data_IF_549326304217
#
_entry.id   IF_549326304217
#
_cell.length_a   1.000
_cell.length_b   1.000
_cell.length_c   1.000
_cell.angle_alpha   90.00
_cell.angle_beta   90.00
_cell.angle_gamma   90.00
#
_symmetry.space_group_name_H-M   'P 1'
#
loop_
_entity.id
_entity.type
_entity.pdbx_description
1 polymer ?
#
# COMPACT_ATOMS: atom_id res chain seq x y z
N UNK A 1 -18.23 31.62 13.30
CA UNK A 1 -17.51 32.40 14.17
C UNK A 1 -16.73 32.36 14.83
N UNK A 2 -15.24 32.98 14.53
CA UNK A 2 -13.83 32.82 14.50
C UNK A 2 -13.70 33.78 15.89
N UNK A 3 -13.53 33.22 17.23
CA UNK A 3 -12.93 33.60 18.72
C UNK A 3 -11.65 34.84 18.21
N UNK A 4 -12.30 35.82 18.66
CA UNK A 4 -10.95 36.91 18.77
C UNK A 4 -9.99 36.91 19.54
N UNK A 5 -9.95 36.03 20.88
CA UNK A 5 -9.51 35.70 21.71
C UNK A 5 -8.02 34.88 21.67
N UNK A 6 -7.85 33.82 20.67
CA UNK A 6 -6.94 32.96 20.25
C UNK A 6 -6.41 31.58 21.43
N UNK A 7 -7.19 31.67 22.50
CA UNK A 7 -7.21 30.86 23.59
C UNK A 7 -7.96 29.86 23.18
N UNK A 8 -9.57 29.84 23.25
CA UNK A 8 -10.37 28.75 22.93
C UNK A 8 -10.58 28.51 21.53
N UNK A 9 -11.03 27.58 21.14
CA UNK A 9 -11.62 26.75 19.96
C UNK A 9 -12.79 26.33 20.19
N UNK A 10 -13.90 26.52 20.19
CA UNK A 10 -15.05 25.83 19.73
C UNK A 10 -15.73 25.25 18.65
N UNK A 11 -16.40 24.22 18.91
CA UNK A 11 -16.83 23.43 18.03
C UNK A 11 -18.41 23.96 17.91
N UNK A 12 -19.04 24.30 17.27
CA UNK A 12 -20.72 23.99 17.07
C UNK A 12 -21.21 23.30 17.06
N UNK A 13 -22.07 22.41 18.43
CA UNK A 13 -22.92 21.48 18.12
C UNK A 13 -24.54 22.09 18.20
N UNK A 14 -25.54 21.22 17.62
CA UNK A 14 -27.02 21.27 17.08
C UNK A 14 -27.86 20.56 17.71
N UNK A 15 -28.49 21.71 18.67
CA UNK A 15 -29.13 21.12 20.02
C UNK A 15 -30.62 21.65 19.64
N UNK A 16 -31.01 21.72 18.33
CA UNK A 16 -32.37 22.03 17.96
C UNK A 16 -32.50 23.13 17.00
N UNK A 17 -33.74 23.36 16.73
CA UNK A 17 -33.86 24.42 15.74
C UNK A 17 -33.96 25.99 15.73
N UNK A 18 -33.25 26.49 16.93
CA UNK A 18 -33.46 27.79 17.71
C UNK A 18 -32.04 27.67 18.42
N UNK A 19 -31.48 27.04 18.96
CA UNK A 19 -29.99 26.87 19.73
C UNK A 19 -28.62 25.84 19.27
N UNK A 20 -27.89 26.45 19.29
CA UNK A 20 -26.17 25.92 19.71
C UNK A 20 -26.10 26.54 20.62
N UNK A 21 -25.07 25.39 21.22
CA UNK A 21 -24.40 25.03 22.31
C UNK A 21 -23.20 25.43 21.54
N UNK A 22 -22.05 25.88 21.75
CA UNK A 22 -20.38 25.56 21.25
C UNK A 22 -20.02 24.61 22.97
N UNK A 23 -19.34 23.91 22.36
CA UNK A 23 -18.82 23.00 23.32
C UNK A 23 -17.37 23.49 23.04
N UNK A 24 -16.36 23.28 23.90
CA UNK A 24 -14.76 23.69 24.37
C UNK A 24 -14.60 22.50 24.00
N UNK A 25 -13.77 22.69 22.62
CA UNK A 25 -12.92 21.24 21.95
C UNK A 25 -11.97 21.05 22.74
N UNK A 26 -11.53 20.42 23.71
CA UNK A 26 -10.01 19.94 24.86
C UNK A 26 -9.28 20.02 23.88
N UNK A 27 -8.87 19.52 22.33
CA UNK A 27 -8.19 18.86 21.60
C UNK A 27 -8.74 19.48 19.89
N UNK A 28 -7.55 19.73 18.99
CA UNK A 28 -7.69 19.97 17.75
C UNK A 28 -6.85 18.54 17.29
N UNK A 29 -7.39 17.99 16.35
CA UNK A 29 -7.31 17.05 15.37
C UNK A 29 -5.99 17.34 14.68
N UNK A 30 -4.75 16.43 14.75
CA UNK A 30 -3.70 16.71 14.33
C UNK A 30 -3.25 17.44 15.22
N UNK A 31 -3.09 18.31 15.82
CA UNK A 31 -1.83 18.98 17.12
C UNK A 31 -1.84 18.30 18.06
N UNK A 32 -1.46 16.94 18.24
CA UNK A 32 -0.75 15.77 18.88
C UNK A 32 -0.30 16.23 20.07
N UNK A 33 0.60 17.40 19.76
CA UNK A 33 1.77 17.98 20.95
C UNK A 33 0.82 19.22 21.99
N UNK A 34 -0.18 19.48 21.56
CA UNK A 34 -0.65 20.86 22.01
C UNK A 34 -0.71 22.22 21.51
N UNK A 35 0.22 22.07 20.97
CA UNK A 35 1.22 23.59 20.98
C UNK A 35 -0.22 24.62 20.13
N UNK A 36 -0.44 24.22 19.52
CA UNK A 36 -1.84 25.19 18.84
C UNK A 36 -1.60 24.51 16.95
N UNK A 37 -0.76 24.02 16.36
CA UNK A 37 -0.23 23.85 15.00
C UNK A 37 -0.26 22.41 15.05
N UNK A 38 -0.31 22.61 13.18
CA UNK A 38 -0.11 21.09 12.83
C UNK A 38 1.39 20.80 12.42
N UNK A 39 2.06 20.82 12.55
CA UNK A 39 3.29 20.41 12.11
C UNK A 39 3.86 18.93 11.87
N UNK A 40 5.41 19.15 11.71
CA UNK A 40 6.27 17.83 11.39
C UNK A 40 6.21 17.49 13.18
N UNK A 41 6.12 17.80 13.91
CA UNK A 41 6.30 17.59 15.70
C UNK A 41 5.11 16.63 16.15
N UNK A 42 3.93 16.94 15.42
CA UNK A 42 2.75 16.05 15.52
C UNK A 42 3.01 14.67 15.07
N UNK A 43 3.53 14.89 13.82
CA UNK A 43 3.70 13.53 12.90
C UNK A 43 4.89 12.59 13.49
N UNK A 44 5.70 13.75 14.37
CA UNK A 44 6.97 13.12 15.36
C UNK A 44 6.40 12.26 16.39
N UNK A 45 5.19 12.92 17.53
CA UNK A 45 5.01 12.61 18.38
C UNK A 45 4.18 11.60 18.06
N UNK A 46 3.33 11.08 17.04
CA UNK A 46 2.49 9.91 16.45
C UNK A 46 3.26 8.64 16.27
N UNK A 47 4.48 8.96 15.36
CA UNK A 47 5.22 8.02 15.17
C UNK A 47 6.19 7.32 16.59
N UNK A 48 6.49 8.04 17.49
CA UNK A 48 7.41 8.27 18.51
C UNK A 48 6.37 6.81 19.32
N UNK A 49 5.18 7.40 19.83
CA UNK A 49 3.90 6.76 20.31
C UNK A 49 3.82 5.43 19.73
N UNK A 50 3.35 5.56 18.00
CA UNK A 50 3.38 4.19 17.54
C UNK A 50 4.27 2.92 17.74
N UNK A 51 5.42 3.88 17.72
CA UNK A 51 6.79 2.63 16.95
C UNK A 51 7.80 2.87 18.00
N UNK A 52 7.84 3.95 18.39
CA UNK A 52 9.44 4.22 19.17
C UNK A 52 9.24 3.41 20.39
N UNK A 53 8.20 3.34 21.03
CA UNK A 53 7.61 3.05 22.60
C UNK A 53 7.81 4.06 23.36
N UNK A 54 7.32 5.84 22.77
CA UNK A 54 7.14 6.99 23.12
C UNK A 54 6.15 7.13 24.23
N UNK A 55 5.83 8.12 25.15
CA UNK A 55 5.04 8.35 25.70
C UNK A 55 3.48 8.80 24.90
N UNK A 56 2.15 8.35 25.19
CA UNK A 56 1.27 8.71 24.89
C UNK A 56 0.83 9.73 24.82
N UNK A 57 0.53 10.56 23.52
CA UNK A 57 0.07 11.75 23.63
C UNK A 57 -0.70 12.57 24.12
N UNK A 58 -0.85 13.92 24.28
CA UNK A 58 -1.73 14.63 25.59
C UNK A 58 -2.72 14.38 25.35
N UNK A 59 -3.52 14.53 23.99
CA UNK A 59 -4.78 14.25 23.63
C UNK A 59 -4.85 13.08 22.34
N UNK A 60 -5.62 11.78 23.02
CA UNK A 60 -5.23 10.92 22.38
C UNK A 60 -6.55 10.89 21.25
N UNK A 61 -7.17 11.61 21.47
CA UNK A 61 -8.40 12.08 20.43
C UNK A 61 -7.82 13.18 19.21
N UNK A 62 -7.07 13.69 19.68
CA UNK A 62 -6.16 14.47 18.36
C UNK A 62 -5.76 13.67 17.60
N UNK A 63 -5.34 12.39 17.14
CA UNK A 63 -4.22 11.46 16.99
C UNK A 63 -5.66 10.91 15.75
N UNK A 64 -7.10 10.74 16.12
CA UNK A 64 -7.76 10.66 14.91
C UNK A 64 -8.26 11.58 14.04
N UNK A 65 -7.36 11.74 13.08
CA UNK A 65 -7.33 12.65 12.32
C UNK A 65 -8.16 12.23 10.65
N UNK A 66 -8.49 11.22 10.78
CA UNK A 66 -9.35 10.98 9.48
C UNK A 66 -10.75 10.77 9.81
N UNK A 67 -11.31 10.96 11.74
CA UNK A 67 -12.54 10.79 11.72
C UNK A 67 -12.82 9.72 11.87
N UNK A 68 -12.20 8.70 11.73
CA UNK A 68 -12.96 7.33 11.63
C UNK A 68 -13.16 6.61 13.19
N UNK A 69 -12.61 7.00 14.15
CA UNK A 69 -13.20 6.57 15.51
C UNK A 69 -12.15 5.80 15.96
N UNK A 70 -11.16 5.54 15.49
CA UNK A 70 -10.13 4.74 15.81
C UNK A 70 -8.96 5.58 15.72
N UNK A 71 -7.60 5.11 16.24
CA UNK A 71 -6.69 5.40 16.42
C UNK A 71 -5.76 5.92 17.61
N UNK A 72 -4.34 5.94 17.32
CA UNK A 72 -3.42 6.76 16.41
C UNK A 72 -3.26 5.58 15.66
N UNK A 73 -3.71 5.07 14.34
CA UNK A 73 -3.05 3.90 13.58
C UNK A 73 -2.30 4.48 11.98
N UNK A 74 -2.39 3.94 11.47
CA UNK A 74 -1.32 4.11 10.20
C UNK A 74 -1.98 4.83 9.17
N UNK A 75 -3.26 4.80 9.13
CA UNK A 75 -4.53 5.52 8.20
C UNK A 75 -4.41 7.29 9.02
N UNK A 76 -4.19 7.21 9.99
CA UNK A 76 -4.40 8.52 10.72
C UNK A 76 -2.76 9.31 10.42
N UNK A 77 -1.94 8.54 10.64
CA UNK A 77 -0.67 9.05 10.26
C UNK A 77 -0.04 9.15 8.72
N UNK A 78 -0.98 8.60 8.05
CA UNK A 78 -0.96 9.03 6.37
C UNK A 78 -1.70 10.08 5.82
N UNK A 79 -2.78 10.17 6.16
CA UNK A 79 -3.74 10.98 6.73
C UNK A 79 -3.02 12.76 6.68
N UNK A 80 -2.87 12.65 7.83
CA UNK A 80 -1.77 13.58 8.76
C UNK A 80 -0.40 13.99 7.64
N UNK A 81 -0.03 12.97 7.27
CA UNK A 81 1.26 13.54 6.06
C UNK A 81 0.71 14.00 4.87
N UNK A 82 -0.48 13.27 4.26
CA UNK A 82 -1.38 13.72 3.14
C UNK A 82 -1.38 15.39 3.37
N UNK A 83 -2.13 15.70 4.05
CA UNK A 83 -2.88 16.97 4.89
C UNK A 83 -1.28 17.84 4.64
N UNK A 84 -0.41 17.50 5.09
CA UNK A 84 0.68 18.47 5.32
C UNK A 84 1.26 18.75 4.14
N UNK A 85 1.72 17.41 3.21
CA UNK A 85 2.84 17.46 2.11
C UNK A 85 2.32 17.67 1.12
N UNK A 86 0.88 16.63 1.15
CA UNK A 86 0.35 16.34 -0.23
C UNK A 86 -0.95 16.63 -1.03
N UNK A 87 -0.90 17.91 -0.14
CA UNK A 87 -2.08 19.03 -0.19
C UNK A 87 -3.68 18.41 -0.49
N UNK A 88 -3.88 17.16 0.95
CA UNK A 88 -4.91 16.57 1.25
C UNK A 88 -5.76 17.20 2.07
N UNK A 89 -6.93 16.93 2.23
CA UNK A 89 -7.84 17.71 3.20
C UNK A 89 -7.62 17.86 4.85
N UNK A 90 -8.02 19.02 5.06
CA UNK A 90 -7.68 19.19 6.61
C UNK A 90 -7.93 18.20 7.57
N UNK A 91 -7.62 17.79 8.98
CA UNK A 91 -8.04 17.21 9.96
C UNK A 91 -9.64 17.14 10.20
N UNK A 92 -10.14 16.48 10.64
CA UNK A 92 -11.79 16.31 10.62
C UNK A 92 -11.99 16.16 12.26
N UNK A 93 -12.98 16.53 12.89
CA UNK A 93 -13.64 17.09 14.10
C UNK A 93 -14.28 15.87 14.76
N UNK A 94 -14.80 15.04 13.96
CA UNK A 94 -15.89 14.03 13.99
C UNK A 94 -15.99 12.57 14.18
N UNK A 95 -15.93 12.23 15.43
CA UNK A 95 -16.53 10.91 15.77
C UNK A 95 -17.74 11.20 15.61
N UNK A 96 -18.38 11.34 14.66
CA UNK A 96 -20.47 11.53 15.15
C UNK A 96 -20.78 10.69 14.53
N UNK A 97 -20.00 9.43 14.29
CA UNK A 97 -21.21 8.18 14.36
C UNK A 97 -20.47 6.61 14.80
N UNK A 98 -20.94 6.55 15.46
CA UNK A 98 -20.82 5.47 16.18
C UNK A 98 -21.10 4.09 15.24
N UNK A 99 -20.10 3.58 14.18
CA UNK A 99 -19.83 2.94 13.29
C UNK A 99 -19.53 3.58 12.01
N UNK A 100 -18.98 4.51 11.63
CA UNK A 100 -17.89 4.32 10.66
C UNK A 100 -16.97 3.19 10.30
N UNK A 101 -17.67 2.32 10.29
CA UNK A 101 -17.60 1.00 10.76
C UNK A 101 -16.75 1.49 8.90
N UNK A 102 -15.47 1.24 9.14
CA UNK A 102 -14.29 0.87 7.71
C UNK A 102 -15.42 0.41 6.77
N UNK A 103 -15.27 0.68 5.69
CA UNK A 103 -16.69 0.53 4.61
C UNK A 103 -15.69 -0.89 4.45
N UNK A 104 -15.89 -2.20 4.39
CA UNK A 104 -15.92 -3.63 4.38
C UNK A 104 -15.42 -3.28 2.67
N UNK A 105 -14.07 -2.92 2.70
CA UNK A 105 -13.53 -2.60 1.33
C UNK A 105 -13.14 -3.90 1.24
N UNK A 106 -13.61 -5.00 -0.29
CA UNK A 106 -13.27 -5.95 -0.29
C UNK A 106 -11.99 -6.62 -1.14
N UNK A 107 -11.08 -5.57 -0.55
CA UNK A 107 -9.86 -5.34 -1.04
C UNK A 107 -9.01 -7.06 -0.38
N UNK A 108 -8.50 -7.39 -1.15
CA UNK A 108 -8.04 -8.63 -0.68
C UNK A 108 -6.64 -8.40 -0.62
N UNK A 109 -6.06 -8.08 0.87
CA UNK A 109 -4.74 -7.66 0.93
C UNK A 109 -3.73 -9.02 1.52
N UNK A 110 -3.45 -9.37 1.50
CA UNK A 110 -2.56 -10.60 2.13
C UNK A 110 -1.12 -10.08 2.28
N UNK A 111 -0.64 -10.24 3.61
CA UNK A 111 1.08 -10.66 4.12
C UNK A 111 1.50 -11.77 3.97
N UNK A 112 2.63 -12.11 4.13
CA UNK A 112 3.47 -13.61 3.97
C UNK A 112 4.64 -13.27 4.61
N UNK A 113 4.99 -13.86 5.65
CA UNK A 113 6.47 -14.02 6.10
C UNK A 113 6.85 -15.30 5.89
N UNK A 114 8.13 -14.89 5.35
CA UNK A 114 9.16 -16.40 5.08
C UNK A 114 10.04 -16.41 5.65
N UNK A 115 11.25 -17.35 6.74
CA UNK A 115 12.27 -17.43 7.31
C UNK A 115 12.91 -18.11 6.32
N UNK A 116 14.03 -17.15 5.58
CA UNK A 116 15.07 -17.77 4.39
C UNK A 116 16.35 -17.23 5.08
N UNK A 117 17.31 -18.16 5.06
CA UNK A 117 18.52 -18.07 5.65
C UNK A 117 19.03 -17.05 6.63
N UNK A 118 18.16 -17.55 7.84
CA UNK A 118 18.16 -16.51 9.16
C UNK A 118 17.76 -15.15 8.97
N UNK A 119 16.63 -14.83 7.75
CA UNK A 119 16.11 -13.63 7.78
C UNK A 119 14.87 -13.78 7.59
N UNK A 120 14.16 -12.48 8.26
CA UNK A 120 12.51 -12.75 8.09
C UNK A 120 12.44 -11.73 6.46
N UNK A 121 11.45 -12.24 5.83
CA UNK A 121 11.05 -11.89 4.47
C UNK A 121 9.79 -11.79 4.94
N UNK A 122 9.55 -10.45 4.73
CA UNK A 122 7.81 -9.86 4.56
C UNK A 122 7.13 -9.82 2.74
N UNK A 123 6.15 -10.32 2.54
CA UNK A 123 5.80 -9.95 1.21
C UNK A 123 4.32 -9.57 1.14
N UNK A 124 4.12 -9.06 0.40
CA UNK A 124 2.63 -8.49 0.23
C UNK A 124 1.79 -8.70 -1.27
N UNK A 125 0.83 -9.17 -1.29
CA UNK A 125 -0.39 -9.18 -2.08
C UNK A 125 -1.65 -8.36 -1.74
N UNK A 126 -1.76 -7.39 -2.90
CA UNK A 126 -2.87 -6.41 -2.46
C UNK A 126 -3.48 -5.82 -4.03
N UNK A 127 -4.65 -5.88 -4.22
CA UNK A 127 -5.85 -5.42 -5.29
C UNK A 127 -5.79 -3.50 -5.23
N UNK A 128 -4.83 -3.18 -4.72
CA UNK A 128 -5.40 -1.81 -4.20
C UNK A 128 -3.65 -0.95 -3.96
N UNK A 129 -3.93 -0.01 -4.58
CA UNK A 129 -2.80 1.19 -4.11
C UNK A 129 -2.64 1.36 -2.74
N UNK A 130 -1.49 1.22 -1.77
CA UNK A 130 -1.00 1.36 -0.45
C UNK A 130 -0.58 2.63 -0.07
N UNK A 131 -0.78 3.40 0.73
CA UNK A 131 -0.48 4.78 1.18
C UNK A 131 0.73 4.28 2.64
N UNK A 132 0.39 3.66 3.42
CA UNK A 132 1.04 2.90 4.42
C UNK A 132 0.60 2.04 4.94
N UNK A 133 1.84 1.35 5.54
CA UNK A 133 1.66 -0.05 6.03
C UNK A 133 2.56 -0.32 7.79
N UNK A 134 1.39 -1.10 8.56
CA UNK A 134 1.81 -1.10 10.23
C UNK A 134 2.12 -2.76 10.15
N UNK A 135 3.20 -2.91 10.70
CA UNK A 135 3.37 -4.75 11.17
C UNK A 135 3.66 -4.66 12.49
N UNK A 136 3.44 -5.98 13.26
CA UNK A 136 3.66 -6.69 14.42
C UNK A 136 4.78 -8.21 13.86
N UNK A 137 5.74 -7.98 14.22
CA UNK A 137 6.37 -8.93 14.33
C UNK A 137 7.09 -9.63 15.56
N UNK A 138 6.89 -11.17 16.00
CA UNK A 138 7.64 -11.87 17.00
C UNK A 138 8.95 -11.79 16.55
N UNK A 139 10.27 -11.41 17.13
CA UNK A 139 11.65 -11.54 17.43
C UNK A 139 12.20 -11.91 18.79
N UNK A 140 13.24 -13.31 18.77
CA UNK A 140 13.57 -13.47 19.78
C UNK A 140 14.76 -12.29 20.11
N UNK A 141 15.12 -11.89 19.69
CA UNK A 141 16.33 -10.71 19.70
C UNK A 141 15.83 -9.38 18.79
N UNK A 142 16.44 -8.14 19.12
CA UNK A 142 16.11 -6.50 17.96
C UNK A 142 16.95 -7.38 16.30
N UNK A 143 16.17 -7.23 15.80
CA UNK A 143 17.21 -6.60 14.37
C UNK A 143 17.91 -6.21 14.26
N UNK A 144 19.57 -6.51 13.44
CA UNK A 144 20.61 -6.02 13.77
C UNK A 144 20.08 -4.88 12.08
N UNK A 145 19.37 -5.37 11.09
CA UNK A 145 19.35 -4.76 9.64
C UNK A 145 17.71 -4.80 9.72
N UNK A 146 16.95 -3.46 8.80
CA UNK A 146 15.80 -3.68 8.08
C UNK A 146 16.05 -3.27 6.90
N UNK A 147 15.75 -3.71 5.89
CA UNK A 147 15.88 -3.43 4.54
C UNK A 147 14.68 -3.44 3.91
N UNK A 148 14.03 -2.33 3.25
CA UNK A 148 13.49 -2.55 1.90
C UNK A 148 13.76 -3.12 1.20
N UNK A 149 13.02 -4.22 -0.04
CA UNK A 149 13.27 -4.78 -1.26
C UNK A 149 12.83 -3.79 -1.99
N UNK A 150 13.41 -3.25 -3.18
CA UNK A 150 12.74 -2.81 -4.16
C UNK A 150 12.68 -1.19 -3.85
N UNK A 151 12.26 -0.16 -4.71
CA UNK A 151 12.06 1.01 -4.40
C UNK A 151 10.53 1.45 -4.61
N UNK A 152 9.70 1.40 -3.61
CA UNK A 152 8.70 1.49 -3.34
C UNK A 152 8.30 3.22 -2.33
N UNK A 153 9.19 3.94 -2.33
CA UNK A 153 8.89 5.23 -1.99
C UNK A 153 8.41 5.20 -0.50
N UNK A 154 9.02 3.88 0.25
CA UNK A 154 8.42 4.18 1.38
C UNK A 154 9.57 4.40 2.77
N UNK A 155 9.23 5.20 3.37
CA UNK A 155 9.97 5.52 4.63
C UNK A 155 9.95 4.26 6.16
N UNK A 156 10.54 3.57 6.32
CA UNK A 156 10.62 2.85 7.36
C UNK A 156 11.06 3.15 8.36
N UNK A 157 9.89 3.08 10.01
CA UNK A 157 10.19 3.33 10.96
C UNK A 157 10.04 2.53 11.88
N UNK A 158 10.48 2.14 13.01
CA UNK A 158 10.73 0.77 13.81
C UNK A 158 11.27 0.86 15.20
N UNK A 159 9.95 0.46 16.63
CA UNK A 159 10.54 0.32 17.30
C UNK A 159 10.52 -1.61 17.74
N UNK A 160 11.82 -1.85 18.67
CA UNK A 160 11.41 -3.16 19.17
C UNK A 160 11.20 -2.92 20.76
N UNK A 161 10.59 -3.99 21.44
CA UNK A 161 10.17 -3.85 22.61
C UNK A 161 9.67 -5.41 23.24
N UNK A 162 10.08 -6.39 24.38
CA UNK A 162 9.79 -7.37 24.84
C UNK A 162 9.78 -8.36 23.73
N UNK A 163 10.44 -8.41 22.81
CA UNK A 163 10.66 -9.77 21.33
C UNK A 163 9.21 -9.63 20.59
N UNK A 164 9.13 -8.16 20.42
CA UNK A 164 8.09 -7.63 19.54
C UNK A 164 8.76 -6.55 18.40
N UNK A 165 8.69 -6.55 17.35
CA UNK A 165 8.89 -5.54 16.58
C UNK A 165 7.65 -5.01 15.73
N UNK A 166 7.65 -3.64 16.04
CA UNK A 166 6.50 -2.35 15.71
C UNK A 166 7.31 -2.01 14.24
N UNK A 167 6.74 -2.18 13.24
CA UNK A 167 7.23 -1.30 12.06
C UNK A 167 6.22 -0.90 11.15
N UNK A 168 6.35 0.75 11.03
CA UNK A 168 5.68 1.38 9.91
C UNK A 168 6.45 1.76 8.75
N UNK A 169 5.82 1.36 7.72
CA UNK A 169 6.14 2.14 6.58
C UNK A 169 5.55 3.00 5.52
N UNK A 170 5.61 3.79 5.61
CA UNK A 170 5.01 5.19 5.34
C UNK A 170 5.24 6.20 4.26
N UNK A 171 4.93 6.57 3.17
CA UNK A 171 4.77 7.89 2.21
C UNK A 171 5.03 9.11 2.81
N UNK A 172 6.21 9.51 2.96
CA UNK A 172 6.56 10.74 3.87
C UNK A 172 6.26 11.77 3.05
N UNK A 173 6.43 11.21 1.04
CA UNK A 173 6.71 12.55 0.24
C UNK A 173 5.23 12.66 -0.16
N UNK A 174 4.10 11.61 0.35
CA UNK A 174 2.91 11.72 -0.35
C UNK A 174 2.72 11.81 -1.68
N UNK A 175 4.09 11.01 -2.15
CA UNK A 175 4.00 11.54 -3.95
C UNK A 175 3.21 10.00 -4.03
N UNK A 176 2.90 9.19 -4.00
CA UNK A 176 2.07 8.14 -4.73
C UNK A 176 1.56 6.91 -4.10
N UNK A 177 2.33 6.26 -3.01
CA UNK A 177 2.21 4.94 -2.09
C UNK A 177 2.85 3.77 -3.12
N UNK A 178 2.48 2.89 -2.52
CA UNK A 178 2.53 1.46 -3.44
C UNK A 178 2.16 1.23 -4.36
N UNK A 179 2.00 1.15 -5.54
CA UNK A 179 0.88 0.24 -6.37
C UNK A 179 0.82 -1.18 -6.32
N UNK A 180 -0.68 -1.23 -6.34
CA UNK A 180 -1.03 -2.72 -6.34
C UNK A 180 -0.57 -3.80 -6.91
N UNK A 181 0.01 -4.87 -6.33
CA UNK A 181 0.58 -6.01 -6.83
C UNK A 181 0.60 -7.06 -6.06
N UNK A 182 2.02 -7.61 -6.11
CA UNK A 182 2.74 -8.65 -5.29
C UNK A 182 4.20 -8.51 -5.61
N UNK A 183 4.63 -8.14 -4.44
CA UNK A 183 6.30 -7.82 -4.12
C UNK A 183 6.47 -8.41 -2.39
N UNK A 184 8.04 -8.50 -2.53
CA UNK A 184 8.65 -8.61 -1.02
C UNK A 184 8.85 -7.14 -1.12
N UNK A 185 8.85 -6.96 0.08
CA UNK A 185 8.58 -5.40 0.58
C UNK A 185 9.85 -5.70 1.63
N UNK A 186 9.94 -6.36 2.57
CA UNK A 186 10.74 -6.03 3.62
C UNK A 186 12.04 -7.59 3.66
N UNK A 187 13.12 -6.98 3.87
CA UNK A 187 13.92 -8.15 4.78
C UNK A 187 14.87 -7.73 6.26
N UNK A 188 14.40 -8.83 7.11
CA UNK A 188 14.30 -8.29 8.42
C UNK A 188 15.52 -9.25 9.02
N UNK A 189 16.89 -9.19 9.84
CA UNK A 189 17.91 -10.24 9.97
C UNK A 189 17.07 -10.77 11.44
N UNK A 190 17.17 -12.13 11.56
CA UNK A 190 16.76 -12.81 12.73
C UNK A 190 15.26 -13.29 11.75
N UNK A 191 14.75 -14.46 12.67
CA UNK A 191 13.74 -15.73 12.29
C UNK A 191 12.69 -14.84 13.41
N UNK A 192 11.40 -14.30 12.47
CA UNK A 192 10.38 -13.93 13.19
C UNK A 192 9.41 -14.38 12.67
N UNK A 193 8.32 -14.73 13.42
CA UNK A 193 7.06 -14.17 12.56
C UNK A 193 6.28 -13.07 13.04
N UNK A 194 5.12 -12.96 11.58
CA UNK A 194 4.06 -12.05 11.44
C UNK A 194 3.17 -11.99 12.13
N UNK A 195 3.17 -11.36 13.17
CA UNK A 195 1.33 -11.33 14.32
C UNK A 195 0.40 -10.75 13.48
N UNK A 196 0.45 -9.64 12.97
CA UNK A 196 -0.35 -8.88 12.76
C UNK A 196 0.17 -7.52 11.86
N UNK A 197 -0.92 -7.01 10.62
CA UNK A 197 -0.49 -6.28 9.47
C UNK A 197 -1.74 -5.94 9.63
N UNK A 198 -1.92 -4.22 9.47
CA UNK A 198 -2.81 -3.02 9.15
C UNK A 198 -2.27 -2.17 7.90
N UNK A 199 -2.55 -1.84 6.77
CA UNK A 199 -2.85 -1.47 5.85
C UNK A 199 -3.60 -0.39 5.16
N UNK A 200 -2.99 1.20 5.29
CA UNK A 200 -3.60 2.33 4.91
C UNK A 200 -3.89 2.42 2.92
N UNK A 201 -4.91 2.66 2.83
CA UNK A 201 -5.00 2.92 0.95
C UNK A 201 -4.64 4.31 0.60
N UNK A 202 -4.69 4.75 -0.87
CA UNK A 202 -4.28 5.61 -0.76
C UNK A 202 -5.33 6.95 -0.57
N UNK A 203 -6.72 6.54 -0.28
CA UNK A 203 -8.13 6.94 -0.10
C UNK A 203 -7.89 7.28 1.91
N UNK A 204 -6.87 6.74 2.57
CA UNK A 204 -6.50 6.99 4.07
C UNK A 204 -7.75 5.71 4.59
N UNK A 205 -8.08 5.10 3.97
CA UNK A 205 -9.14 3.94 4.85
C UNK A 205 -8.04 3.14 5.37
N UNK A 206 -8.56 2.15 6.34
CA UNK A 206 -7.60 1.31 7.11
C UNK A 206 -8.01 -0.01 6.56
N UNK A 207 -7.23 -1.04 6.26
CA UNK A 207 -7.79 -2.24 6.01
C UNK A 207 -6.87 -3.19 6.66
N UNK A 208 -7.45 -3.94 7.48
CA UNK A 208 -6.90 -5.45 8.21
C UNK A 208 -6.51 -6.45 7.26
N UNK A 209 -5.26 -6.63 7.26
CA UNK A 209 -4.92 -7.28 6.13
C UNK A 209 -4.93 -8.90 6.24
N UNK A 210 -4.72 -9.61 5.68
CA UNK A 210 -4.59 -10.93 6.21
C UNK A 210 -3.58 -11.39 6.24
N UNK A 211 -3.10 -11.92 7.58
CA UNK A 211 -1.88 -12.13 8.05
C UNK A 211 -1.41 -14.13 7.73
N UNK A 212 -0.91 -14.62 6.52
CA UNK A 212 -0.47 -15.94 6.21
C UNK A 212 0.90 -16.29 6.66
N UNK A 213 0.79 -17.46 7.65
CA UNK A 213 1.73 -18.12 7.81
C UNK A 213 2.46 -18.49 6.35
N UNK A 214 3.66 -18.31 5.64
CA UNK A 214 4.17 -19.31 4.69
C UNK A 214 3.63 -20.65 4.17
N UNK A 215 2.77 -20.95 4.24
CA UNK A 215 1.82 -22.34 3.51
C UNK A 215 1.33 -21.77 2.55
N UNK A 216 1.52 -21.84 1.21
CA UNK A 216 1.76 -22.48 0.24
C UNK A 216 1.12 -21.11 -0.90
N UNK A 217 1.44 -19.87 -0.61
CA UNK A 217 1.31 -18.83 -2.25
C UNK A 217 3.24 -18.32 -1.86
N UNK A 218 3.79 -18.90 -2.55
CA UNK A 218 4.98 -19.01 -2.40
C UNK A 218 4.95 -18.22 -3.53
N UNK A 219 5.96 -16.93 -3.28
CA UNK A 219 6.56 -16.42 -5.21
C UNK A 219 6.67 -17.52 -5.49
N UNK A 220 6.47 -17.03 -7.03
CA UNK A 220 6.33 -17.93 -7.96
C UNK A 220 7.96 -18.85 -8.15
N UNK A 221 8.28 -19.98 -8.17
CA UNK A 221 9.22 -20.28 -7.53
C UNK A 221 9.85 -20.89 -9.19
N UNK A 222 9.07 -20.35 -10.25
CA UNK A 222 9.49 -20.38 -11.55
C UNK A 222 9.12 -18.77 -11.94
N UNK A 223 9.84 -18.73 -13.14
CA UNK A 223 9.64 -17.62 -14.38
C UNK A 223 8.56 -18.85 -15.19
N UNK A 224 7.04 -18.38 -15.47
CA UNK A 224 6.38 -18.71 -16.36
C UNK A 224 5.36 -17.27 -16.81
N UNK A 225 4.78 -18.19 -18.37
CA UNK A 225 4.32 -17.34 -19.26
C UNK A 225 2.92 -17.87 -19.08
N UNK A 226 2.19 -17.45 -18.83
CA UNK A 226 0.86 -18.10 -19.05
C UNK A 226 -0.10 -17.58 -20.41
N UNK A 227 -0.86 -18.90 -21.06
CA UNK A 227 -2.04 -18.57 -22.04
C UNK A 227 -3.10 -17.51 -21.70
N UNK A 228 -2.89 -16.68 -22.81
CA UNK A 228 -3.98 -15.00 -22.55
C UNK A 228 -5.49 -15.83 -22.29
N UNK A 229 -5.76 -14.86 -22.05
CA UNK A 229 -7.33 -15.11 -21.64
C UNK A 229 -8.56 -13.59 -21.90
N UNK A 230 -9.32 -13.94 -22.18
CA UNK A 230 -9.95 -14.23 -23.25
C UNK A 230 -9.00 -15.29 -24.51
N UNK A 231 -9.03 -16.23 -25.05
CA UNK A 231 -8.28 -17.05 -26.47
C UNK A 231 -9.43 -18.01 -27.12
N UNK A 232 -9.45 -17.71 -28.25
CA UNK A 232 -9.47 -16.77 -28.92
C UNK A 232 -10.35 -15.70 -28.38
N UNK A 233 -10.06 -14.38 -28.33
CA UNK A 233 -10.47 -12.97 -28.20
C UNK A 233 -10.51 -12.26 -29.14
N UNK A 234 -11.77 -11.00 -28.51
CA UNK A 234 -12.39 -9.69 -29.15
C UNK A 234 -12.49 -8.64 -28.59
N UNK A 235 -11.55 -7.78 -28.87
CA UNK A 235 -11.33 -6.68 -28.22
C UNK A 235 -10.49 -6.42 -27.41
N UNK A 236 -10.09 -6.92 -25.99
CA UNK A 236 -8.68 -7.12 -25.43
C UNK A 236 -8.69 -8.26 -24.33
N UNK A 237 -7.66 -8.57 -24.49
CA UNK A 237 -6.64 -10.16 -23.50
C UNK A 237 -6.12 -9.80 -22.61
N UNK A 238 -6.15 -10.23 -21.18
CA UNK A 238 -4.93 -10.46 -20.32
C UNK A 238 -3.70 -11.66 -20.49
N UNK A 239 -2.89 -11.13 -20.29
CA UNK A 239 -1.82 -11.73 -20.24
C UNK A 239 -1.13 -12.12 -18.83
N UNK A 240 -1.05 -13.27 -18.87
CA UNK A 240 -0.27 -13.05 -17.14
C UNK A 240 0.72 -13.93 -17.14
N UNK A 241 1.55 -13.66 -16.45
CA UNK A 241 2.98 -14.36 -16.16
C UNK A 241 3.18 -13.63 -14.67
N UNK A 242 4.97 -14.85 -14.10
CA UNK A 242 5.06 -15.19 -13.06
C UNK A 242 6.65 -14.54 -12.94
N UNK A 243 7.32 -14.12 -12.09
CA UNK A 243 8.68 -13.69 -11.96
C UNK A 243 9.21 -14.57 -10.37
N UNK A 244 10.05 -15.17 -10.83
CA UNK A 244 10.73 -16.34 -9.09
C UNK A 244 11.56 -14.82 -8.60
N UNK A 245 12.14 -13.77 -8.97
CA UNK A 245 13.08 -12.27 -8.50
C UNK A 245 12.48 -11.57 -9.28
N UNK A 246 12.82 -10.41 -9.02
CA UNK A 246 12.99 -9.32 -9.90
C UNK A 246 13.77 -9.27 -10.96
N UNK A 247 13.68 -9.05 -12.05
CA UNK A 247 14.14 -8.74 -13.57
C UNK A 247 13.97 -8.29 -14.38
N UNK A 248 14.46 -7.80 -15.14
CA UNK A 248 14.47 -6.80 -16.46
C UNK A 248 13.22 -7.76 -17.23
N UNK A 249 12.33 -7.08 -17.96
CA UNK A 249 11.36 -8.10 -18.69
C UNK A 249 11.39 -7.17 -19.66
N UNK A 250 11.01 -7.84 -20.58
CA UNK A 250 10.54 -7.31 -22.39
C UNK A 250 9.04 -8.44 -22.53
N UNK A 251 8.40 -7.72 -22.71
CA UNK A 251 7.03 -8.85 -23.05
C UNK A 251 6.72 -7.81 -24.75
N UNK A 252 6.30 -8.71 -26.12
CA UNK A 252 6.18 -8.17 -26.84
C UNK A 252 5.42 -9.05 -27.61
N UNK A 253 4.56 -8.96 -28.32
CA UNK A 253 3.40 -9.41 -29.56
C UNK A 253 4.15 -9.14 -31.33
N UNK A 254 4.35 -10.53 -31.27
CA UNK A 254 4.34 -10.56 -33.01
C UNK A 254 3.65 -11.26 -33.87
N UNK A 255 3.45 -10.59 -35.35
CA UNK A 255 2.88 -11.78 -36.21
C UNK A 255 3.42 -12.61 -36.06
N UNK A 256 2.67 -13.67 -37.29
CA UNK A 256 2.97 -15.07 -37.84
C UNK A 256 4.12 -14.67 -38.37
N UNK A 257 4.89 -14.16 -38.88
CA UNK A 257 6.10 -13.88 -40.05
C UNK A 257 7.04 -13.51 -38.86
N UNK A 258 7.15 -13.38 -37.54
CA UNK A 258 7.86 -12.51 -36.66
C UNK A 258 8.07 -11.44 -36.32
N UNK A 259 7.27 -10.79 -37.46
CA UNK A 259 7.67 -8.97 -37.10
C UNK A 259 6.93 -8.37 -35.94
N UNK A 260 7.43 -7.84 -35.10
CA UNK A 260 7.12 -6.77 -33.96
C UNK A 260 5.80 -6.52 -34.01
N UNK A 261 4.46 -6.37 -33.53
CA UNK A 261 3.76 -5.37 -33.59
C UNK A 261 3.83 -4.15 -32.77
N UNK A 262 3.95 -4.59 -30.96
CA UNK A 262 3.78 -3.93 -29.99
C UNK A 262 4.30 -4.50 -28.68
N UNK A 263 5.29 -3.30 -28.37
CA UNK A 263 6.06 -4.02 -26.91
C UNK A 263 4.55 -3.63 -25.59
N UNK A 264 4.32 -4.63 -25.14
CA UNK A 264 3.53 -4.55 -24.01
C UNK A 264 3.85 -4.05 -22.73
N UNK A 265 5.11 -4.37 -22.18
CA UNK A 265 5.74 -3.62 -21.08
C UNK A 265 7.36 -3.69 -21.51
N UNK A 266 8.27 -3.40 -20.81
CA UNK A 266 9.49 -3.59 -20.48
C UNK A 266 10.28 -2.45 -19.46
N UNK A 267 11.01 -3.38 -18.65
CA UNK A 267 12.26 -2.73 -17.72
C UNK A 267 12.61 -3.61 -16.27
N UNK A 268 12.21 -3.23 -15.65
CA UNK A 268 12.67 -3.87 -14.38
C UNK A 268 10.86 -4.22 -13.49
N UNK A 269 10.38 -5.77 -13.65
CA UNK A 269 9.94 -5.59 -12.68
C UNK A 269 10.04 -6.66 -11.26
N UNK A 270 9.55 -6.15 -10.13
CA UNK A 270 9.78 -7.72 -8.86
C UNK A 270 9.37 -8.78 -8.76
N UNK A 271 9.93 -9.71 -8.38
CA UNK A 271 8.86 -10.71 -8.25
C UNK A 271 7.73 -10.97 -7.83
N UNK A 272 6.91 -12.34 -8.48
CA UNK A 272 5.46 -11.82 -8.43
C UNK A 272 4.60 -12.53 -9.64
N UNK A 273 3.34 -12.16 -9.41
CA UNK A 273 2.66 -12.24 -10.75
C UNK A 273 2.10 -11.29 -11.22
N UNK A 274 2.48 -11.01 -12.78
CA UNK A 274 2.35 -9.77 -13.51
C UNK A 274 1.00 -9.97 -14.22
N UNK A 275 -0.01 -9.23 -14.99
CA UNK A 275 -0.65 -9.23 -15.50
C UNK A 275 -0.71 -7.76 -16.62
N UNK A 276 -1.11 -7.73 -17.83
CA UNK A 276 -0.64 -7.05 -19.17
C UNK A 276 -1.65 -7.51 -20.03
N UNK A 277 -2.66 -6.57 -20.36
CA UNK A 277 -3.50 -6.15 -21.56
C UNK A 277 -3.25 -5.82 -22.68
N UNK A 278 -3.99 -6.53 -23.85
CA UNK A 278 -3.78 -6.41 -25.19
C UNK A 278 -4.77 -6.45 -25.95
N UNK A 279 -5.22 -4.81 -26.14
CA UNK A 279 -6.45 -4.69 -26.79
C UNK A 279 -6.62 -4.64 -28.64
N UNK A 280 -5.59 -5.54 -29.22
CA UNK A 280 -5.36 -5.77 -30.35
C UNK A 280 -5.00 -5.13 -31.42
N UNK A 281 -4.05 -3.71 -31.04
CA UNK A 281 -3.32 -2.76 -31.37
C UNK A 281 -2.01 -2.51 -31.62
N UNK A 282 -1.10 -1.99 -32.69
CA UNK A 282 0.00 -2.48 -32.92
C UNK A 282 0.45 -0.68 -32.62
N UNK A 283 1.77 -0.59 -32.41
CA UNK A 283 2.57 0.46 -31.65
C UNK A 283 2.60 1.79 -31.94
N UNK A 284 1.92 1.80 -33.26
CA UNK A 284 1.66 3.25 -33.81
C UNK A 284 -0.47 3.29 -33.29
N UNK A 285 -0.95 2.44 -32.41
CA UNK A 285 -2.00 2.72 -32.29
C UNK A 285 -3.33 2.10 -33.80
N UNK A 286 -2.67 1.62 -34.48
CA UNK A 286 -3.92 1.01 -35.33
C UNK A 286 -4.41 -0.19 -35.03
N UNK A 287 -5.59 -0.75 -35.17
CA UNK A 287 -5.97 -1.92 -34.75
C UNK A 287 -5.44 -2.60 -36.09
N UNK A 288 -4.70 -3.75 -35.71
CA UNK A 288 -4.68 -5.47 -36.04
C UNK A 288 -5.88 -6.09 -36.62
N UNK A 289 -5.28 -7.53 -37.57
CA UNK A 289 -6.23 -8.05 -38.57
C UNK A 289 -6.25 -8.70 -37.42
N UNK A 290 -7.67 -9.73 -38.18
CA UNK A 290 -7.78 -11.12 -37.07
C UNK A 290 -7.01 -12.10 -37.75
N UNK A 291 -6.40 -13.03 -36.94
CA UNK A 291 -5.36 -13.86 -37.10
C UNK A 291 -4.43 -14.06 -35.87
N UNK A 292 -3.53 -14.71 -36.12
CA UNK A 292 -2.69 -15.75 -35.00
C UNK A 292 -1.20 -14.65 -34.52
N UNK A 293 -1.46 -14.26 -33.72
CA UNK A 293 -0.50 -13.51 -32.99
C UNK A 293 0.47 -14.07 -31.73
N UNK A 294 1.80 -14.16 -31.82
CA UNK A 294 2.78 -14.58 -31.15
C UNK A 294 2.74 -13.68 -29.98
N UNK A 295 2.74 -14.09 -28.24
CA UNK A 295 3.77 -12.72 -27.31
C UNK A 295 4.95 -13.57 -26.70
N UNK A 296 6.28 -13.12 -26.89
CA UNK A 296 7.31 -13.36 -26.06
C UNK A 296 7.47 -12.53 -25.15
N UNK A 297 8.01 -13.11 -23.97
CA UNK A 297 8.29 -12.41 -22.77
C UNK A 297 9.96 -13.55 -22.46
N UNK A 298 10.46 -11.98 -22.11
CA UNK A 298 12.09 -12.12 -22.23
C UNK A 298 12.31 -11.85 -20.76
N UNK A 299 12.87 -12.48 -19.47
CA UNK A 299 13.42 -12.10 -18.53
C UNK A 299 15.11 -12.16 -17.71
N UNK A 300 15.73 -11.45 -17.62
CA UNK A 300 17.08 -12.02 -17.67
C UNK A 300 17.91 -12.82 -18.75
N UNK A 301 16.90 -12.40 -19.86
CA UNK A 301 17.80 -13.03 -21.15
C UNK A 301 17.11 -14.58 -21.59
N UNK A 302 16.11 -15.30 -20.59
CA UNK A 302 15.44 -16.28 -20.98
C UNK A 302 14.38 -15.61 -21.14
N UNK A 303 13.98 -16.69 -22.52
CA UNK A 303 12.76 -16.18 -23.53
C UNK A 303 11.56 -17.49 -23.42
N UNK A 304 10.09 -17.20 -22.59
CA UNK A 304 9.31 -17.87 -23.19
C UNK A 304 7.89 -17.10 -24.06
N UNK A 305 7.33 -17.95 -25.12
CA UNK A 305 6.67 -17.61 -26.58
C UNK A 305 4.86 -18.30 -26.31
N UNK A 306 4.12 -17.48 -26.30
CA UNK A 306 3.06 -18.28 -26.54
C UNK A 306 2.27 -17.98 -27.71
N UNK A 307 0.87 -18.42 -28.29
CA UNK A 307 0.10 -17.96 -29.69
C UNK A 307 -1.22 -17.35 -28.97
N UNK A 308 -1.34 -16.55 -28.87
CA UNK A 308 -2.67 -16.26 -29.50
C UNK A 308 -3.81 -15.94 -30.52
N UNK A 309 -5.00 -15.90 -30.47
CA UNK A 309 -5.75 -15.65 -31.55
C UNK A 309 -6.69 -14.39 -31.26
N UNK A 310 -6.69 -13.68 -32.64
CA UNK A 310 -7.60 -11.99 -32.57
C UNK A 310 -8.30 -12.33 -33.36
N UNK A 311 -10.24 -12.52 -32.83
CA UNK A 311 -10.74 -12.08 -33.86
C UNK A 311 -11.97 -10.60 -34.08
N UNK A 312 -11.85 -10.10 -34.74
CA UNK A 312 -12.49 -8.83 -34.73
C UNK A 312 -13.86 -8.73 -35.50
#
# INVERSE_FOLDING_TARGET
MWSTDGQNRYLPSWDGPHCFTIEEAGYFPGDINEDGNIDIADVYNMVDYMFLSGPPPAAMEACDVNGNCTGPEIADLTYLVGYMFGGGDSPVFSCSAPGAKLASVSDKIVLYSEVKNGHTVVSISSEVDLAGLQLELALDDPPRSIEAIGDHGLDIVHGFSEGRLSLGMLDLQAASGVAAGTYELLRIDGAGELLSATVANTRFNLIEAQVSAAKGSSLPTEFRLEQNYPNPFNGATEIRFSLSHTSDVHLEVFDITGRSVTVLTHGSLSAGNHSVSWDGTSADGTPTSSGIYLYRLTADGVGKTRKMMYLK
#
